data_IF_139669758132
#
_entry.id   IF_139669758132
#
_cell.length_a   1.000
_cell.length_b   1.000
_cell.length_c   1.000
_cell.angle_alpha   90.00
_cell.angle_beta   90.00
_cell.angle_gamma   90.00
#
_symmetry.space_group_name_H-M   'P 1'
#
loop_
_entity.id
_entity.type
_entity.pdbx_description
1 polymer ?
#
# COMPACT_ATOMS: atom_id res chain seq x y z
N UNK A 1 -5.77 -15.98 7.21
CA UNK A 1 -4.66 -16.38 6.14
C UNK A 1 -4.36 -15.41 4.98
N UNK A 2 -2.78 -14.89 4.12
CA UNK A 2 -2.92 -14.01 3.51
C UNK A 2 -1.84 -14.68 2.27
N UNK A 3 -2.60 -14.54 1.02
CA UNK A 3 -2.04 -15.83 0.17
C UNK A 3 -1.70 -14.44 -0.84
N UNK A 4 -1.04 -14.50 -2.28
CA UNK A 4 -0.79 -14.00 -3.00
C UNK A 4 -1.36 -15.40 -3.96
N UNK A 5 -2.78 -14.50 -4.51
CA UNK A 5 -3.04 -15.36 -6.40
C UNK A 5 -2.74 -15.52 -7.05
N UNK A 6 -2.81 -16.43 -8.11
CA UNK A 6 -1.95 -16.49 -9.44
C UNK A 6 -1.93 -15.09 -10.62
N UNK A 7 -3.29 -14.02 -9.78
CA UNK A 7 -3.04 -12.98 -10.44
C UNK A 7 -2.41 -11.89 -9.71
N UNK A 8 -1.31 -11.83 -8.81
CA UNK A 8 0.00 -11.00 -8.14
C UNK A 8 -1.80 -10.08 -7.20
N UNK A 9 -2.68 -10.67 -7.16
CA UNK A 9 -3.39 -9.75 -5.81
C UNK A 9 -3.07 -10.49 -4.39
N UNK A 10 -2.92 -9.75 -3.71
CA UNK A 10 -2.87 -9.87 -1.90
C UNK A 10 -4.48 -10.64 -1.71
N UNK A 11 -4.32 -11.33 -1.28
CA UNK A 11 -5.85 -11.99 -0.77
C UNK A 11 -5.47 -12.71 1.05
N UNK A 12 -6.54 -11.68 2.08
CA UNK A 12 -7.05 -12.31 2.87
C UNK A 12 -8.00 -12.94 2.77
N UNK A 13 -7.96 -14.59 3.09
CA UNK A 13 -8.81 -15.06 3.17
C UNK A 13 -8.83 -15.87 4.75
N UNK A 14 -10.73 -16.34 5.39
CA UNK A 14 -10.93 -16.45 6.41
C UNK A 14 -11.23 -18.00 6.10
N UNK A 15 -11.21 -19.01 6.78
CA UNK A 15 -11.88 -20.15 6.86
C UNK A 15 -12.97 -20.40 7.30
N UNK A 16 -14.06 -20.82 6.52
CA UNK A 16 -15.64 -21.00 7.02
C UNK A 16 -15.44 -22.39 7.28
N UNK A 17 -16.09 -22.64 8.34
CA UNK A 17 -16.33 -24.02 8.93
C UNK A 17 -18.05 -24.58 8.49
N UNK A 18 -18.48 -23.97 8.42
CA UNK A 18 -19.85 -23.99 7.79
C UNK A 18 -20.05 -25.08 6.21
N UNK A 19 -19.07 -23.83 5.09
CA UNK A 19 -18.64 -24.00 4.21
C UNK A 19 -17.29 -25.30 3.31
N UNK A 20 -16.70 -25.64 4.82
CA UNK A 20 -15.00 -26.14 4.44
C UNK A 20 -14.29 -25.28 3.36
N UNK A 21 -14.25 -24.29 3.14
CA UNK A 21 -13.60 -23.45 2.39
C UNK A 21 -12.68 -22.33 2.60
N UNK A 22 -11.90 -22.04 2.29
CA UNK A 22 -11.22 -20.80 2.24
C UNK A 22 -11.97 -19.45 1.31
N UNK A 23 -12.45 -18.36 2.06
CA UNK A 23 -13.38 -17.25 1.65
C UNK A 23 -12.74 -16.24 1.74
N UNK A 24 -12.84 -15.43 0.47
CA UNK A 24 -11.50 -14.90 0.39
C UNK A 24 -12.11 -12.95 0.89
N UNK A 25 -11.79 -12.51 2.26
CA UNK A 25 -12.17 -11.74 3.37
C UNK A 25 -11.89 -10.38 2.82
N UNK A 26 -10.67 -10.47 1.98
CA UNK A 26 -9.91 -8.80 1.37
C UNK A 26 -9.34 -9.32 0.31
N UNK A 27 -9.32 -8.63 -1.23
CA UNK A 27 -8.08 -8.87 -2.33
C UNK A 27 -7.27 -7.29 -2.19
N UNK A 28 -6.10 -7.19 -2.47
CA UNK A 28 -5.31 -6.07 -3.04
C UNK A 28 -4.93 -6.23 -4.13
N UNK A 29 -4.94 -5.54 -5.03
CA UNK A 29 -5.44 -4.65 -4.95
C UNK A 29 -7.42 -4.16 -4.86
N UNK A 30 -8.10 -3.63 -4.34
CA UNK A 30 -9.02 -4.01 -3.55
C UNK A 30 -10.20 -3.24 -5.16
N UNK A 31 -9.58 -2.26 -5.73
CA UNK A 31 -10.09 -1.64 -7.26
C UNK A 31 -9.25 -1.36 -8.00
N UNK A 32 -9.65 -0.66 -9.43
CA UNK A 32 -8.42 -0.12 -9.88
C UNK A 32 -8.06 0.89 -9.45
N UNK A 33 -8.29 1.59 -9.07
CA UNK A 33 -7.14 2.52 -8.04
C UNK A 33 -6.13 2.03 -7.07
N UNK A 34 -6.26 1.18 -6.71
CA UNK A 34 -5.31 0.70 -5.95
C UNK A 34 -4.08 -0.15 -6.73
N UNK A 35 -3.96 -0.05 -8.42
CA UNK A 35 -3.24 -0.36 -9.02
C UNK A 35 -2.19 0.82 -8.88
N UNK A 36 -1.02 0.82 -8.31
CA UNK A 36 0.40 1.92 -7.97
C UNK A 36 0.03 2.54 -10.03
N UNK A 37 -0.07 3.79 -10.09
CA UNK A 37 0.42 4.50 -11.08
C UNK A 37 -0.74 4.25 -12.54
N UNK A 38 -2.35 3.77 -11.66
CA UNK A 38 -3.30 3.36 -12.36
C UNK A 38 -3.35 4.77 -13.78
N UNK A 39 -3.43 5.32 -13.35
CA UNK A 39 -3.47 6.68 -14.74
C UNK A 39 -2.46 7.46 -14.87
N UNK A 40 -0.90 6.68 -14.08
CA UNK A 40 0.25 7.73 -14.96
C UNK A 40 0.37 9.01 -14.19
N UNK A 41 1.42 10.01 -14.20
CA UNK A 41 1.91 10.75 -13.87
C UNK A 41 0.81 11.87 -13.58
N UNK A 42 0.76 12.88 -12.63
CA UNK A 42 -0.05 13.77 -12.73
C UNK A 42 -1.72 13.61 -12.87
N UNK A 43 -1.93 12.86 -12.61
CA UNK A 43 -3.26 12.27 -12.67
C UNK A 43 -3.70 12.00 -11.77
N UNK A 44 -5.05 12.12 -11.27
CA UNK A 44 -6.03 11.63 -10.30
C UNK A 44 -6.54 10.34 -10.27
N UNK A 45 -6.84 9.40 -9.99
CA UNK A 45 -8.02 8.13 -10.02
C UNK A 45 -9.24 8.08 -9.02
N UNK A 46 -10.10 8.38 -9.70
CA UNK A 46 -11.63 8.97 -9.45
C UNK A 46 -12.50 7.33 -9.60
N UNK A 47 -12.89 6.47 -8.76
CA UNK A 47 -13.30 5.51 -8.65
C UNK A 47 -15.12 5.89 -8.93
N UNK A 48 -15.79 5.26 -9.64
CA UNK A 48 -16.96 5.29 -10.14
C UNK A 48 -17.39 6.73 -10.92
N UNK A 49 -16.27 7.22 -11.42
CA UNK A 49 -16.21 8.26 -12.69
C UNK A 49 -16.26 7.87 -13.76
N UNK A 50 -16.94 7.62 -14.85
CA UNK A 50 -17.36 7.26 -16.20
C UNK A 50 -15.61 7.47 -16.96
N UNK A 51 -14.78 8.45 -16.60
CA UNK A 51 -13.29 8.58 -16.70
C UNK A 51 -12.73 8.53 -15.56
N UNK A 52 -12.18 7.34 -15.38
CA UNK A 52 -11.43 6.71 -13.42
C UNK A 52 -10.46 8.05 -13.57
N UNK A 53 -9.42 8.15 -14.64
CA UNK A 53 -8.34 9.09 -14.82
C UNK A 53 -8.34 10.29 -15.39
N UNK A 54 -8.50 11.42 -14.52
CA UNK A 54 -8.27 12.85 -14.83
C UNK A 54 -7.01 13.66 -14.78
N UNK A 55 -6.80 14.49 -15.24
CA UNK A 55 -5.43 15.21 -15.02
C UNK A 55 -5.66 16.09 -13.83
N UNK A 56 -4.27 16.32 -13.09
CA UNK A 56 -4.55 17.26 -11.92
C UNK A 56 -4.54 18.92 -12.90
N UNK A 57 -5.11 19.88 -11.66
CA UNK A 57 -5.48 21.18 -12.55
C UNK A 57 -4.08 21.84 -12.60
N UNK A 58 -4.00 22.64 -13.90
CA UNK A 58 -2.74 22.60 -14.44
C UNK A 58 -2.37 22.01 -15.79
N UNK A 59 -2.79 20.69 -15.33
CA UNK A 59 -1.96 19.23 -16.50
C UNK A 59 -3.39 19.11 -17.66
N UNK A 60 -2.83 18.86 -18.85
CA UNK A 60 -2.88 18.16 -19.63
C UNK A 60 -2.51 16.65 -20.21
N UNK A 61 -3.33 15.91 -21.13
CA UNK A 61 -2.52 14.59 -21.59
C UNK A 61 -2.06 14.90 -21.78
N UNK A 62 -1.07 13.88 -21.96
CA UNK A 62 0.93 13.58 -22.78
C UNK A 62 0.28 13.27 -24.06
N UNK A 63 -0.86 12.23 -24.16
CA UNK A 63 -1.21 12.20 -25.91
C UNK A 63 -2.75 12.19 -25.37
N UNK A 64 -3.70 13.19 -25.80
CA UNK A 64 -5.20 13.67 -26.17
C UNK A 64 -5.81 11.81 -27.16
N UNK A 65 -5.13 11.52 -28.03
CA UNK A 65 -5.66 10.20 -28.43
C UNK A 65 -5.85 8.77 -27.93
N UNK A 66 -4.60 8.89 -27.06
CA UNK A 66 -4.52 7.27 -25.97
C UNK A 66 -5.68 7.67 -24.89
N UNK A 67 -5.54 8.75 -24.21
CA UNK A 67 -6.54 9.44 -23.37
C UNK A 67 -8.25 9.25 -24.28
N UNK A 68 -8.46 9.46 -24.99
CA UNK A 68 -9.81 9.59 -25.81
C UNK A 68 -10.28 8.03 -25.67
N UNK A 69 -9.19 6.81 -26.02
CA UNK A 69 -9.48 5.66 -25.98
C UNK A 69 -9.51 4.76 -24.59
N UNK A 70 -8.90 5.85 -23.51
CA UNK A 70 -9.14 4.97 -22.10
C UNK A 70 -7.54 4.40 -21.81
N UNK A 71 -6.62 4.98 -22.49
CA UNK A 71 -5.64 4.73 -22.37
C UNK A 71 -4.51 6.00 -21.34
N UNK A 72 -4.27 5.84 -20.32
CA UNK A 72 -3.98 7.08 -19.09
C UNK A 72 -2.32 6.38 -18.89
N UNK A 73 -1.22 5.49 -19.05
CA UNK A 73 -0.07 5.21 -18.73
C UNK A 73 0.73 6.26 -19.12
N UNK A 74 0.56 7.47 -20.05
CA UNK A 74 1.66 8.24 -20.55
C UNK A 74 0.98 9.18 -19.64
N UNK A 75 -0.09 9.17 -18.61
CA UNK A 75 -0.03 10.65 -17.42
C UNK A 75 -0.10 12.14 -18.14
N UNK A 76 -0.13 12.90 -17.59
CA UNK A 76 -0.54 14.68 -17.91
C UNK A 76 0.78 15.42 -17.54
N UNK A 77 0.91 16.04 -18.27
CA UNK A 77 2.08 17.13 -18.73
C UNK A 77 1.46 18.59 -18.14
N UNK A 78 2.58 19.21 -17.85
CA UNK A 78 2.04 20.83 -17.38
C UNK A 78 1.43 21.33 -18.71
N UNK A 79 0.33 21.80 -18.66
CA UNK A 79 -0.18 23.16 -19.61
C UNK A 79 0.52 24.16 -19.94
N UNK A 80 0.94 25.11 -19.21
CA UNK A 80 1.53 25.69 -19.33
C UNK A 80 3.26 25.71 -18.16
N UNK A 81 4.41 26.02 -18.98
CA UNK A 81 6.10 25.79 -18.10
C UNK A 81 5.54 27.30 -16.81
N UNK A 82 6.19 26.93 -15.75
CA UNK A 82 6.01 27.43 -14.26
C UNK A 82 7.56 28.59 -14.87
N UNK A 83 6.64 29.89 -14.05
CA UNK A 83 8.48 30.78 -14.20
C UNK A 83 9.15 31.23 -13.06
N UNK A 84 8.36 30.42 -12.24
CA UNK A 84 9.57 30.61 -10.94
C UNK A 84 10.00 32.07 -10.51
N UNK A 85 9.10 32.70 -9.32
CA UNK A 85 8.46 32.37 -8.61
C UNK A 85 7.07 33.54 -8.70
N UNK A 86 7.12 34.08 -10.09
CA UNK A 86 6.38 35.38 -9.89
C UNK A 86 5.32 34.71 -11.04
N UNK A 87 4.04 34.56 -9.98
CA UNK A 87 3.08 35.00 -10.95
C UNK A 87 2.06 33.02 -10.42
N UNK A 88 2.68 32.31 -9.51
CA UNK A 88 2.10 31.24 -8.67
C UNK A 88 1.73 30.98 -7.63
N UNK A 89 1.05 30.01 -7.89
CA UNK A 89 0.32 29.44 -6.29
C UNK A 89 0.08 28.30 -6.09
N UNK A 90 -0.96 27.75 -5.00
CA UNK A 90 -1.09 26.42 -5.23
C UNK A 90 -2.89 26.31 -5.27
N UNK A 91 -3.10 25.28 -5.88
CA UNK A 91 -4.32 24.47 -6.34
C UNK A 91 -4.28 23.32 -4.58
N UNK A 92 -5.88 23.64 -4.24
CA UNK A 92 -6.11 22.74 -2.70
C UNK A 92 -6.68 21.72 -3.70
N UNK A 93 -6.48 20.73 -3.63
CA UNK A 93 -6.85 19.03 -4.09
C UNK A 93 -7.60 18.34 -2.81
N UNK A 94 -8.63 18.30 -2.79
CA UNK A 94 -9.40 18.09 -1.27
C UNK A 94 -9.15 16.43 -1.18
N UNK A 95 -9.70 15.87 -0.15
CA UNK A 95 -9.94 14.06 -0.27
C UNK A 95 -9.41 13.33 -0.77
N UNK A 96 -7.92 13.11 -0.97
CA UNK A 96 -7.03 12.59 -1.06
C UNK A 96 -6.07 11.76 -1.05
N UNK A 97 -6.07 10.38 -1.59
CA UNK A 97 -4.46 9.65 -1.16
C UNK A 97 -3.70 10.11 -1.72
N UNK A 98 -2.23 10.63 -1.00
CA UNK A 98 -1.33 11.67 -1.39
C UNK A 98 -0.12 10.58 -2.24
N UNK A 99 0.55 11.67 -3.25
CA UNK A 99 1.37 11.18 -3.92
C UNK A 99 2.48 9.51 -3.53
N UNK A 100 3.02 8.50 -4.32
CA UNK A 100 3.77 7.98 -3.79
C UNK A 100 5.38 8.77 -2.97
N UNK A 101 5.78 8.17 -2.02
CA UNK A 101 6.96 8.60 -1.06
C UNK A 101 8.26 8.23 -2.14
N UNK A 102 8.24 8.18 -3.49
CA UNK A 102 9.49 8.11 -3.58
C UNK A 102 10.64 9.59 -4.15
N UNK A 103 10.17 10.36 -4.10
CA UNK A 103 10.49 11.69 -4.70
C UNK A 103 10.24 13.06 -3.45
N UNK A 104 10.33 12.92 -2.49
CA UNK A 104 9.75 13.53 -1.53
C UNK A 104 10.62 14.34 -0.36
N UNK A 105 10.66 15.28 0.27
CA UNK A 105 11.50 15.55 1.72
C UNK A 105 9.89 15.45 2.79
N UNK A 106 10.48 15.25 3.84
CA UNK A 106 9.63 15.67 5.40
C UNK A 106 9.93 16.31 5.73
N UNK A 107 9.22 17.22 6.70
CA UNK A 107 9.98 17.97 8.25
C UNK A 107 8.37 18.33 9.12
N UNK A 108 8.41 17.39 9.86
CA UNK A 108 7.45 17.41 11.11
C UNK A 108 7.55 18.36 12.07
N UNK A 109 8.29 19.20 11.94
CA UNK A 109 8.09 20.61 12.56
C UNK A 109 7.79 21.70 12.19
N UNK A 110 8.03 21.88 10.66
CA UNK A 110 7.44 22.71 10.08
C UNK A 110 5.23 22.84 9.95
N UNK A 111 5.14 24.12 10.14
CA UNK A 111 3.76 24.76 9.62
C UNK A 111 3.40 24.17 8.29
N UNK A 112 2.05 24.07 7.71
CA UNK A 112 1.67 24.08 6.23
C UNK A 112 1.89 25.44 5.73
N UNK A 113 2.04 26.45 6.53
CA UNK A 113 1.94 27.93 5.85
C UNK A 113 3.90 27.70 5.69
N UNK A 114 4.72 27.22 6.49
CA UNK A 114 6.21 26.89 6.27
C UNK A 114 6.45 26.97 4.70
N UNK A 115 5.94 25.26 5.19
CA UNK A 115 6.00 24.66 3.68
C UNK A 115 5.33 25.29 2.78
N UNK A 116 4.20 25.86 2.43
CA UNK A 116 3.77 26.69 1.06
C UNK A 116 5.50 27.15 0.43
N UNK A 117 5.64 28.69 1.58
CA UNK A 117 6.68 29.34 1.47
C UNK A 117 8.17 28.41 1.36
N UNK A 118 8.42 27.17 1.68
CA UNK A 118 9.84 26.70 1.53
C UNK A 118 9.34 26.33 0.02
N UNK A 119 8.24 25.69 -0.37
CA UNK A 119 7.85 24.89 -1.79
C UNK A 119 8.17 25.86 -2.47
N UNK A 120 7.90 27.15 -2.83
CA UNK A 120 7.81 28.61 -3.54
C UNK A 120 9.31 28.81 -3.62
N UNK A 121 10.40 28.61 -2.80
CA UNK A 121 11.66 28.83 -3.04
C UNK A 121 11.98 28.18 -3.63
N UNK A 122 11.67 26.79 -3.97
CA UNK A 122 12.40 25.63 -4.70
C UNK A 122 11.42 25.80 -5.82
N UNK A 123 12.21 25.93 -7.40
CA UNK A 123 11.64 25.74 -8.67
C UNK A 123 10.74 24.81 -8.90
N UNK A 124 11.69 23.33 -8.66
CA UNK A 124 11.37 22.10 -8.63
C UNK A 124 10.00 21.64 -7.88
N UNK A 125 9.83 22.30 -7.13
CA UNK A 125 8.67 21.65 -6.12
C UNK A 125 7.47 21.92 -6.48
N UNK A 126 6.70 20.53 -6.67
CA UNK A 126 5.48 20.66 -7.56
C UNK A 126 4.11 20.60 -6.75
N UNK A 127 4.43 20.12 -5.32
CA UNK A 127 3.17 19.87 -4.44
C UNK A 127 3.63 19.74 -3.23
N UNK A 128 3.04 20.27 -2.00
CA UNK A 128 2.93 20.36 -0.84
C UNK A 128 2.14 19.55 -0.19
N UNK A 129 1.72 19.09 1.48
CA UNK A 129 0.90 18.73 2.30
C UNK A 129 1.47 18.22 3.77
N UNK A 130 0.38 18.42 4.30
CA UNK A 130 0.50 17.96 6.22
C UNK A 130 1.01 16.83 5.99
N UNK A 131 2.29 16.37 6.24
CA UNK A 131 2.35 15.08 6.80
C UNK A 131 2.03 14.05 7.91
N UNK A 132 1.24 14.87 8.81
CA UNK A 132 0.36 14.27 10.09
C UNK A 132 -1.29 15.23 9.50
N UNK A 133 -2.08 14.58 9.44
CA UNK A 133 -3.03 14.47 9.20
C UNK A 133 -4.44 14.70 10.10
N UNK A 134 -3.73 14.35 11.25
CA UNK A 134 -4.71 14.35 13.06
C UNK A 134 -4.75 15.62 13.65
N UNK A 135 -5.94 15.97 14.75
CA UNK A 135 -5.50 17.16 15.08
C UNK A 135 -5.99 18.76 14.51
N UNK A 136 -6.13 18.94 13.56
CA UNK A 136 -5.88 20.16 12.33
C UNK A 136 -4.86 20.34 11.30
N UNK A 137 -3.87 19.31 11.48
CA UNK A 137 -3.18 18.73 10.20
C UNK A 137 -1.54 19.68 10.92
N UNK A 138 -0.33 18.50 10.89
CA UNK A 138 0.76 18.91 11.52
C UNK A 138 1.89 18.71 10.11
N UNK A 139 3.31 19.38 10.32
CA UNK A 139 4.41 19.06 9.58
C UNK A 139 4.17 19.07 8.20
N UNK A 140 5.22 18.76 7.27
CA UNK A 140 5.64 19.39 5.94
C UNK A 140 6.02 18.16 5.11
N UNK A 141 5.12 17.79 3.79
CA UNK A 141 5.74 17.13 2.71
C UNK A 141 5.99 17.81 1.51
N UNK A 142 7.24 17.60 0.86
CA UNK A 142 7.39 18.07 0.07
C UNK A 142 7.17 17.36 -1.03
N UNK A 143 6.92 17.53 -2.24
CA UNK A 143 7.24 16.73 -3.91
C UNK A 143 8.28 17.91 -5.39
N UNK A 144 8.80 16.98 -5.39
CA UNK A 144 10.15 17.56 -6.70
C UNK A 144 9.62 17.49 -8.11
N UNK A 145 9.03 16.50 -8.44
CA UNK A 145 8.70 15.57 -9.60
C UNK A 145 7.32 15.11 -9.56
N UNK A 146 6.92 14.55 -11.27
CA UNK A 146 5.70 13.86 -10.91
C UNK A 146 4.96 13.97 -10.25
N UNK A 147 4.07 13.71 -10.33
CA UNK A 147 3.29 12.63 -8.98
C UNK A 147 2.20 12.03 -9.35
N UNK A 148 3.23 11.11 -9.07
CA UNK A 148 1.99 9.67 -9.07
C UNK A 148 1.19 9.14 -7.89
N UNK A 149 0.59 8.02 -8.15
CA UNK A 149 -0.63 7.32 -7.64
C UNK A 149 -1.47 8.02 -6.20
N UNK A 150 -1.79 9.01 -7.17
CA UNK A 150 -3.13 9.89 -6.68
C UNK A 150 -4.55 9.37 -6.78
N UNK A 151 -5.63 9.23 -5.53
CA UNK A 151 -6.74 8.85 -5.85
C UNK A 151 -7.29 9.04 -5.38
N UNK A 152 -8.46 9.88 -5.49
CA UNK A 152 -9.72 10.55 -5.01
C UNK A 152 -9.95 9.54 -3.60
N UNK A 153 -11.07 10.39 -2.64
CA UNK A 153 -11.78 9.74 -1.58
C UNK A 153 -13.07 10.30 -1.34
N UNK A 154 -13.84 9.06 -1.33
CA UNK A 154 -15.14 9.51 -1.50
C UNK A 154 -15.78 10.11 0.16
N UNK A 155 -15.07 10.50 1.22
CA UNK A 155 -15.77 10.92 2.25
C UNK A 155 -14.88 12.08 2.28
N UNK A 156 -15.52 13.38 3.39
CA UNK A 156 -14.68 14.05 4.31
C UNK A 156 -13.36 13.76 4.51
N UNK A 157 -11.99 13.06 4.44
CA UNK A 157 -11.13 12.96 4.87
C UNK A 157 -10.19 14.91 4.51
N UNK A 158 -10.02 14.53 5.58
CA UNK A 158 -9.02 16.55 5.67
C UNK A 158 -7.76 16.36 5.05
N UNK A 159 -8.31 15.71 3.95
CA UNK A 159 -6.50 15.22 3.34
C UNK A 159 -6.04 16.08 2.05
N UNK A 160 -5.58 17.20 2.43
CA UNK A 160 -5.57 18.27 1.11
C UNK A 160 -4.06 17.91 0.58
N UNK A 161 -3.80 17.62 -1.13
CA UNK A 161 -2.71 18.34 -1.45
C UNK A 161 -2.99 19.55 -2.25
N UNK A 162 -1.75 20.46 -2.05
CA UNK A 162 -1.35 21.68 -2.71
C UNK A 162 -0.75 21.55 -4.01
N UNK A 163 -1.02 21.78 -5.00
CA UNK A 163 -0.12 21.24 -6.02
C UNK A 163 -0.34 22.90 -6.50
N UNK A 164 1.04 22.88 -6.85
CA UNK A 164 1.36 24.37 -7.86
C UNK A 164 1.28 24.54 -8.90
N UNK A 165 0.60 25.33 -9.67
CA UNK A 165 -0.03 25.58 -10.78
C UNK A 165 0.30 27.60 -10.80
N UNK A 166 0.50 28.12 -12.47
CA UNK A 166 0.40 29.14 -12.43
C UNK A 166 -0.84 29.90 -11.97
N UNK A 167 -0.47 30.98 -11.56
CA UNK A 167 -1.88 32.32 -11.37
C UNK A 167 -3.39 32.19 -12.23
N UNK A 168 -3.06 32.15 -13.20
CA UNK A 168 -4.13 31.84 -14.22
C UNK A 168 -4.90 30.60 -13.96
N UNK A 169 -4.16 29.31 -14.02
CA UNK A 169 -5.13 28.51 -12.87
C UNK A 169 -5.59 28.35 -11.67
N UNK A 170 -5.51 29.33 -10.54
CA UNK A 170 -6.14 29.13 -9.60
C UNK A 170 -7.69 29.47 -9.44
N UNK A 171 -8.37 29.41 -8.92
CA UNK A 171 -9.89 29.85 -9.34
C UNK A 171 -10.26 30.95 -8.68
N UNK A 172 -11.08 31.99 -9.27
CA UNK A 172 -11.19 33.29 -8.60
C UNK A 172 -12.55 33.21 -7.48
N UNK A 173 -11.58 33.58 -6.55
CA UNK A 173 -12.28 33.99 -4.91
C UNK A 173 -13.99 34.26 -5.06
N UNK A 174 -14.70 32.98 -5.52
CA UNK A 174 -15.97 32.91 -5.27
C UNK A 174 -17.03 32.21 -4.52
N UNK A 175 -17.65 32.67 -3.39
CA UNK A 175 -18.60 31.78 -2.67
C UNK A 175 -19.42 30.45 -3.21
N UNK A 176 -19.92 30.02 -2.48
CA UNK A 176 -20.70 28.42 -2.35
C UNK A 176 -21.65 28.25 -3.06
N UNK A 177 -21.43 27.63 -4.30
CA UNK A 177 -22.53 26.85 -5.24
C UNK A 177 -23.43 26.15 -4.52
N UNK A 178 -24.98 26.84 -5.03
CA UNK A 178 -26.34 26.35 -4.54
C UNK A 178 -25.82 24.84 -5.41
N UNK A 179 -26.56 23.84 -4.83
CA UNK A 179 -27.01 22.34 -5.41
C UNK A 179 -28.11 22.38 -5.93
N UNK A 180 -28.17 21.90 -6.94
CA UNK A 180 -28.90 21.88 -7.85
C UNK A 180 -29.85 20.50 -7.39
N UNK A 181 -31.62 20.29 -7.47
CA UNK A 181 -31.73 19.00 -6.84
C UNK A 181 -31.81 18.51 -7.82
N UNK A 182 -31.83 17.24 -8.37
CA UNK A 182 -32.35 15.93 -8.91
C UNK A 182 -33.39 15.93 -8.88
N UNK A 183 -34.35 15.76 -9.84
CA UNK A 183 -35.59 14.95 -9.32
C UNK A 183 -35.79 13.55 -10.08
N UNK A 184 -35.86 12.58 -9.38
CA UNK A 184 -36.09 11.17 -10.09
C UNK A 184 -37.72 10.69 -10.60
N UNK A 185 -37.70 10.73 -11.41
CA UNK A 185 -39.43 9.90 -12.28
C UNK A 185 -39.30 8.70 -12.29
N UNK A 186 -40.16 7.68 -11.31
CA UNK A 186 -39.90 6.37 -11.26
C UNK A 186 -40.75 5.68 -12.75
N UNK A 187 -40.06 5.03 -13.37
CA UNK A 187 -40.85 4.37 -14.28
C UNK A 187 -40.94 2.74 -14.10
N UNK A 188 -42.11 2.62 -14.16
CA UNK A 188 -42.54 1.20 -13.80
C UNK A 188 -41.87 -0.22 -14.24
N UNK A 189 -40.89 -0.81 -13.81
CA UNK A 189 -40.46 -2.12 -14.08
C UNK A 189 -40.82 -3.39 -14.48
N UNK A 190 -40.67 -4.01 -15.42
CA UNK A 190 -40.46 -5.19 -15.90
C UNK A 190 -40.20 -6.40 -14.98
N UNK A 191 -40.49 -7.43 -14.66
CA UNK A 191 -40.03 -8.91 -13.89
C UNK A 191 -38.60 -9.07 -14.42
N UNK A 192 -38.14 -8.95 -15.71
CA UNK A 192 -36.79 -8.80 -16.05
C UNK A 192 -35.66 -8.11 -15.22
N UNK A 193 -35.93 -6.77 -14.73
CA UNK A 193 -35.00 -5.85 -13.74
C UNK A 193 -35.02 -6.35 -12.37
N UNK A 194 -36.19 -7.36 -11.54
CA UNK A 194 -36.23 -7.75 -10.37
C UNK A 194 -35.57 -8.94 -10.49
N UNK A 195 -34.86 -10.35 -11.82
CA UNK A 195 -34.55 -10.98 -11.62
C UNK A 195 -32.91 -10.20 -11.82
N UNK A 196 -32.65 -9.42 -11.89
CA UNK A 196 -31.36 -8.89 -12.13
C UNK A 196 -30.70 -8.18 -11.01
N UNK A 197 -32.07 -7.37 -10.42
CA UNK A 197 -31.63 -6.87 -9.15
C UNK A 197 -31.81 -7.79 -7.71
N UNK A 198 -32.14 -9.08 -7.94
CA UNK A 198 -32.09 -10.11 -7.30
C UNK A 198 -30.54 -10.87 -7.25
N UNK A 199 -30.23 -10.94 -8.32
CA UNK A 199 -28.28 -11.61 -8.55
C UNK A 199 -27.71 -10.45 -8.36
N UNK A 200 -27.87 -9.41 -8.23
CA UNK A 200 -26.85 -8.02 -7.89
C UNK A 200 -26.78 -7.81 -6.25
N UNK A 201 -27.92 -8.29 -5.64
CA UNK A 201 -28.60 -8.19 -4.52
C UNK A 201 -27.63 -9.58 -3.59
N UNK A 202 -27.24 -10.83 -4.58
CA UNK A 202 -26.01 -11.63 -3.73
C UNK A 202 -24.86 -10.58 -3.56
N UNK A 203 -24.64 -10.29 -2.52
CA UNK A 203 -23.39 -9.63 -1.49
C UNK A 203 -23.33 -8.25 -2.45
N UNK A 204 -23.79 -7.33 -2.27
CA UNK A 204 -23.33 -5.82 -2.83
C UNK A 204 -21.81 -5.58 -1.41
N UNK A 205 -20.62 -5.31 -1.89
CA UNK A 205 -19.55 -5.47 -0.90
C UNK A 205 -18.71 -4.49 -1.83
N UNK A 206 -18.45 -3.46 -0.81
CA UNK A 206 -17.31 -2.56 -1.79
C UNK A 206 -15.84 -1.69 -0.20
N UNK A 207 -14.93 -1.93 -1.14
CA UNK A 207 -13.90 -1.67 -0.39
C UNK A 207 -13.75 0.26 -0.07
N UNK A 208 -13.38 0.41 0.52
CA UNK A 208 -13.39 1.89 1.19
C UNK A 208 -11.63 2.35 2.00
N UNK A 209 -11.07 3.24 1.59
CA UNK A 209 -10.37 3.90 2.51
C UNK A 209 -10.83 5.07 3.26
N UNK A 210 -10.99 4.56 4.74
CA UNK A 210 -11.33 5.01 6.11
C UNK A 210 -10.29 6.38 6.78
N UNK A 211 -11.36 7.65 7.16
CA UNK A 211 -10.71 8.73 6.87
C UNK A 211 -9.03 8.45 7.58
N UNK A 212 -9.25 7.65 9.15
CA UNK A 212 -7.44 7.54 9.69
C UNK A 212 -6.77 6.75 8.38
N UNK A 213 -7.11 5.95 7.03
CA UNK A 213 -6.00 5.32 6.41
C UNK A 213 -6.12 3.73 6.74
N UNK A 214 -7.01 3.36 7.10
CA UNK A 214 -7.78 2.00 7.41
C UNK A 214 -8.10 1.79 6.22
N UNK A 215 -7.81 0.43 5.58
CA UNK A 215 -8.61 -0.49 4.23
C UNK A 215 -9.72 -0.67 5.24
N UNK A 216 -10.94 -0.83 4.36
CA UNK A 216 -12.36 -0.92 5.27
C UNK A 216 -12.98 -1.88 3.73
N UNK A 217 -13.55 -2.61 4.47
CA UNK A 217 -14.49 -3.60 3.61
C UNK A 217 -16.21 -3.11 4.14
N UNK A 218 -17.13 -3.13 3.47
CA UNK A 218 -17.86 -2.64 3.67
C UNK A 218 -19.05 -3.64 3.03
N UNK A 219 -20.15 -4.06 3.54
CA UNK A 219 -21.17 -4.73 3.14
C UNK A 219 -22.53 -3.71 3.67
N UNK A 220 -23.69 -4.15 2.17
CA UNK A 220 -24.72 -4.04 2.06
C UNK A 220 -25.65 -4.32 3.19
N UNK A 221 -26.31 -3.98 4.15
CA UNK A 221 -27.15 -4.37 4.69
C UNK A 221 -28.37 -4.38 4.42
N UNK A 222 -29.03 -4.79 4.22
CA UNK A 222 -31.05 -4.99 3.48
C UNK A 222 -31.48 -4.57 4.56
N UNK A 223 -31.55 -4.62 5.93
CA UNK A 223 -31.85 -4.82 6.82
C UNK A 223 -32.45 -3.57 7.52
N UNK A 224 -30.87 -2.66 7.18
CA UNK A 224 -30.54 -1.34 7.96
C UNK A 224 -30.84 -0.31 6.84
N UNK A 225 -30.69 -0.84 5.56
CA UNK A 225 -30.65 0.27 4.45
C UNK A 225 -29.13 0.97 4.02
N UNK A 226 -28.28 0.24 5.13
CA UNK A 226 -26.85 0.84 5.55
C UNK A 226 -25.75 0.19 4.98
N UNK A 227 -24.45 0.90 4.52
CA UNK A 227 -23.13 0.19 4.57
C UNK A 227 -22.81 -0.16 5.76
N UNK A 228 -22.62 -1.31 6.29
CA UNK A 228 -21.58 -2.03 7.53
C UNK A 228 -20.44 -2.18 7.44
N UNK A 229 -19.84 -1.67 8.30
CA UNK A 229 -18.36 -2.21 8.09
C UNK A 229 -17.76 -3.43 8.45
N UNK A 230 -17.98 -4.42 7.31
CA UNK A 230 -17.70 -6.04 7.68
C UNK A 230 -15.99 -6.18 8.04
N UNK A 231 -14.95 -5.48 7.88
CA UNK A 231 -13.87 -5.39 8.54
C UNK A 231 -12.97 -4.27 8.08
N UNK A 232 -11.87 -3.93 8.78
CA UNK A 232 -11.00 -2.91 9.07
C UNK A 232 -9.53 -3.32 9.15
N UNK A 233 -8.76 -2.96 8.03
CA UNK A 233 -7.44 -2.68 8.57
C UNK A 233 -6.62 -1.78 8.19
N UNK A 234 -5.72 -1.43 9.37
CA UNK A 234 -4.75 -2.85 10.11
C UNK A 234 -5.99 -3.05 11.31
N UNK A 235 -5.91 -4.52 11.33
CA UNK A 235 -7.07 -4.72 13.20
C UNK A 235 -5.92 -4.80 14.07
N UNK A 236 -4.79 -5.13 13.91
CA UNK A 236 -3.93 -5.67 14.99
C UNK A 236 -2.48 -4.58 14.45
N UNK A 237 -2.16 -4.90 15.88
CA UNK A 237 -0.44 -4.06 15.61
C UNK A 237 0.81 -4.84 14.78
N UNK A 238 0.56 -5.84 14.47
CA UNK A 238 1.30 -6.26 13.66
C UNK A 238 0.28 -6.23 12.06
N UNK A 239 -0.24 -6.04 11.98
CA UNK A 239 -0.88 -5.36 10.35
C UNK A 239 0.13 -3.99 10.12
N UNK A 240 0.23 -3.42 10.87
CA UNK A 240 1.01 -2.44 10.63
C UNK A 240 2.54 -2.56 10.09
N UNK A 241 2.94 -1.93 8.98
CA UNK A 241 4.13 -2.32 7.81
C UNK A 241 5.65 -1.96 9.27
N UNK A 242 5.96 -2.68 9.23
CA UNK A 242 7.73 -2.62 9.42
C UNK A 242 7.18 -2.62 11.47
N UNK A 243 6.46 -3.03 11.81
CA UNK A 243 5.79 -3.02 13.75
C UNK A 243 7.19 -3.32 14.50
N UNK A 244 7.98 -4.33 13.75
CA UNK A 244 8.87 -5.19 14.57
C UNK A 244 10.68 -4.68 14.04
N UNK A 245 10.80 -3.36 13.21
CA UNK A 245 11.99 -3.33 12.49
C UNK A 245 12.17 -4.26 11.66
N UNK A 246 13.59 -4.18 11.38
CA UNK A 246 14.50 -4.89 10.46
C UNK A 246 14.74 -6.38 11.36
N UNK A 247 14.85 -7.45 10.45
CA UNK A 247 14.75 -8.96 10.56
C UNK A 247 14.18 -9.13 12.01
N UNK A 248 13.25 -8.92 12.18
CA UNK A 248 12.06 -9.75 13.32
C UNK A 248 10.72 -10.07 13.13
N UNK A 249 10.39 -10.69 13.57
CA UNK A 249 9.11 -11.55 13.45
C UNK A 249 7.84 -10.93 14.22
N UNK A 250 6.55 -10.57 13.60
CA UNK A 250 5.56 -9.96 14.92
C UNK A 250 4.34 -11.03 14.98
N UNK A 251 4.57 -11.29 16.07
CA UNK A 251 3.59 -12.70 17.02
C UNK A 251 2.33 -12.13 17.76
N UNK A 252 1.26 -12.06 17.02
CA UNK A 252 -0.02 -11.36 17.66
C UNK A 252 -0.01 -12.23 18.99
N UNK A 253 -0.43 -11.92 20.25
CA UNK A 253 -0.76 -12.60 21.42
C UNK A 253 -0.21 -12.49 22.31
N UNK A 254 1.25 -12.46 21.61
CA UNK A 254 2.93 -12.75 22.34
C UNK A 254 3.05 -11.74 23.89
N UNK A 255 3.45 -12.28 24.16
CA UNK A 255 4.00 -11.02 25.48
C UNK A 255 4.73 -10.17 25.11
N UNK A 256 6.03 -10.48 24.52
CA UNK A 256 7.09 -9.83 23.48
C UNK A 256 6.37 -10.22 22.05
N UNK A 257 5.33 -8.60 21.75
CA UNK A 257 4.84 -9.16 20.17
C UNK A 257 5.95 -8.90 19.23
N UNK A 258 6.93 -8.70 19.30
CA UNK A 258 8.02 -8.64 18.39
C UNK A 258 9.38 -9.68 19.04
N UNK A 259 9.81 -10.61 17.82
CA UNK A 259 11.35 -11.59 18.19
C UNK A 259 11.87 -11.36 17.02
N UNK A 260 13.10 -11.64 17.43
CA UNK A 260 14.51 -11.79 16.37
C UNK A 260 14.02 -12.79 15.66
N UNK A 261 14.47 -13.09 14.60
CA UNK A 261 14.35 -14.01 13.17
C UNK A 261 15.68 -14.69 14.23
N UNK A 262 15.88 -16.16 13.57
CA UNK A 262 16.66 -17.35 13.70
C UNK A 262 18.30 -16.48 13.51
N UNK A 263 19.32 -16.69 14.08
CA UNK A 263 20.37 -16.20 13.75
C UNK A 263 20.79 -14.76 14.06
N UNK A 264 19.50 -13.82 14.86
CA UNK A 264 19.24 -12.33 14.78
C UNK A 264 19.34 -12.73 16.26
N UNK A 265 19.86 -11.40 16.77
CA UNK A 265 19.60 -10.42 18.19
C UNK A 265 19.62 -8.82 18.09
N UNK A 266 18.93 -8.85 19.45
CA UNK A 266 18.48 -7.12 19.03
C UNK A 266 19.56 -6.25 18.84
N UNK A 267 19.66 -5.15 17.96
CA UNK A 267 20.20 -3.96 18.08
C UNK A 267 20.58 -3.59 18.84
N UNK A 268 19.72 -3.28 19.69
CA UNK A 268 19.83 -2.50 21.27
C UNK A 268 19.11 -3.20 22.12
N UNK A 269 19.68 -3.93 23.11
CA UNK A 269 19.29 -4.48 24.24
C UNK A 269 18.40 -3.86 25.11
N UNK A 270 18.95 -2.28 25.58
CA UNK A 270 18.17 -1.37 26.33
C UNK A 270 16.73 -0.89 25.48
N UNK A 271 16.85 -0.81 24.33
CA UNK A 271 15.53 -0.23 23.51
C UNK A 271 14.07 -1.63 23.72
N UNK A 272 14.98 -3.16 23.80
CA UNK A 272 13.57 -4.21 23.27
C UNK A 272 13.49 -4.65 24.78
N UNK A 273 14.12 -4.20 25.76
CA UNK A 273 14.38 -3.98 27.49
C UNK A 273 12.76 -3.38 27.77
N UNK A 274 12.56 -2.02 27.21
CA UNK A 274 11.59 -1.11 27.27
C UNK A 274 10.32 -1.12 25.84
N UNK A 275 10.68 -2.37 24.97
CA UNK A 275 9.15 -2.55 24.14
C UNK A 275 9.59 -1.34 22.76
N UNK A 276 10.76 -1.30 22.36
CA UNK A 276 11.23 -0.03 21.36
C UNK A 276 11.51 -1.22 20.16
N UNK A 277 11.10 -1.52 19.56
CA UNK A 277 11.42 -2.76 18.36
C UNK A 277 11.79 -2.09 17.25
N UNK A 278 12.04 -0.45 17.13
CA UNK A 278 12.49 0.01 15.88
C UNK A 278 13.39 -0.32 15.08
N UNK A 279 14.69 -0.45 16.04
CA UNK A 279 15.95 -0.73 15.90
C UNK A 279 16.22 -1.82 15.00
N UNK A 280 15.03 -3.13 15.23
CA UNK A 280 14.93 -4.56 14.58
C UNK A 280 15.97 -5.23 15.78
N UNK A 281 16.64 -6.12 14.67
CA UNK A 281 17.59 -7.16 14.81
C UNK A 281 18.76 -7.30 14.30
N UNK A 282 20.21 -7.48 14.35
CA UNK A 282 21.42 -7.28 13.83
C UNK A 282 21.68 -9.14 13.84
N UNK A 283 22.41 -9.44 12.56
CA UNK A 283 23.02 -10.83 12.70
C UNK A 283 23.93 -11.06 14.42
N UNK A 284 23.10 -12.22 14.57
CA UNK A 284 24.43 -12.57 15.71
C UNK A 284 25.90 -12.85 15.29
N UNK A 285 26.08 -13.59 14.48
CA UNK A 285 27.46 -13.87 13.31
C UNK A 285 27.17 -13.87 12.07
N UNK A 286 28.14 -12.79 11.64
CA UNK A 286 29.09 -12.43 10.49
C UNK A 286 28.86 -13.79 9.58
N UNK A 287 28.29 -13.49 8.27
CA UNK A 287 27.95 -14.78 7.25
C UNK A 287 29.81 -14.86 6.50
N UNK A 288 30.32 -15.23 6.24
CA UNK A 288 31.60 -15.86 5.67
C UNK A 288 31.55 -16.78 4.50
N UNK A 289 30.13 -16.72 4.03
CA UNK A 289 30.08 -17.36 2.67
C UNK A 289 31.26 -17.95 1.59
N UNK A 290 30.93 -19.09 1.11
CA UNK A 290 29.78 -20.08 1.24
C UNK A 290 29.93 -21.16 2.59
N UNK A 291 30.77 -21.12 3.23
CA UNK A 291 31.36 -22.45 3.73
C UNK A 291 30.77 -22.81 4.84
N UNK A 292 29.93 -24.04 4.43
CA UNK A 292 29.33 -23.96 6.21
C UNK A 292 28.00 -23.42 6.04
N UNK A 293 27.23 -22.25 5.50
CA UNK A 293 25.58 -21.93 5.80
C UNK A 293 24.98 -22.79 5.24
N UNK A 294 23.39 -22.69 5.97
CA UNK A 294 22.03 -23.04 4.73
C UNK A 294 20.82 -22.31 5.79
N UNK A 295 19.96 -22.95 5.67
CA UNK A 295 18.61 -22.24 5.90
C UNK A 295 17.99 -22.68 7.08
N UNK A 296 17.24 -22.17 7.80
CA UNK A 296 16.04 -22.00 8.84
C UNK A 296 14.68 -21.77 8.42
N UNK A 297 13.92 -22.81 8.02
CA UNK A 297 12.34 -22.52 7.66
C UNK A 297 11.92 -22.24 9.14
N UNK A 298 11.28 -21.29 8.46
CA UNK A 298 9.87 -20.44 9.86
C UNK A 298 8.73 -20.77 9.39
N UNK A 299 8.00 -20.99 9.33
CA UNK A 299 6.89 -22.04 8.97
C UNK A 299 5.58 -21.00 9.20
N UNK A 300 4.23 -20.80 8.83
CA UNK A 300 3.03 -19.71 9.11
C UNK A 300 3.38 -18.70 8.98
N UNK A 301 4.65 -17.87 8.29
CA UNK A 301 4.45 -16.54 8.67
C UNK A 301 3.99 -15.77 6.65
N UNK A 302 3.56 -14.33 7.12
CA UNK A 302 3.82 -13.65 6.22
C UNK A 302 5.07 -13.31 5.56
N UNK A 303 5.40 -13.29 4.45
CA UNK A 303 6.78 -12.99 3.90
C UNK A 303 7.25 -11.48 3.77
N UNK A 304 8.36 -11.34 4.22
CA UNK A 304 8.30 -9.85 4.28
C UNK A 304 8.11 -9.19 3.02
N UNK A 305 8.50 -8.09 2.86
CA UNK A 305 7.63 -6.52 2.08
C UNK A 305 8.76 -6.57 0.88
N UNK A 306 8.07 -6.79 -0.47
CA UNK A 306 8.39 -6.98 -1.78
C UNK A 306 9.49 -5.11 -2.43
N UNK A 307 10.14 -4.82 -0.80
CA UNK A 307 10.83 -3.85 -1.60
C UNK A 307 12.01 -3.90 -2.38
N UNK A 308 13.05 -4.88 -1.85
CA UNK A 308 14.07 -5.23 -2.55
C UNK A 308 14.13 -7.24 -2.44
N UNK A 309 13.69 -7.11 -3.18
CA UNK A 309 13.21 -8.74 -3.73
C UNK A 309 13.32 -9.30 -5.14
N UNK A 310 14.29 -10.43 -5.19
CA UNK A 310 13.99 -10.99 -7.05
C UNK A 310 13.22 -11.95 -6.85
N UNK A 311 12.53 -12.24 -8.09
CA UNK A 311 11.54 -12.93 -8.46
C UNK A 311 12.20 -14.10 -9.79
N UNK A 312 11.66 -15.19 -9.62
CA UNK A 312 11.45 -16.52 -10.93
C UNK A 312 10.70 -17.70 -10.72
N UNK A 313 9.99 -17.10 -11.65
CA UNK A 313 8.63 -18.13 -11.49
C UNK A 313 8.83 -19.30 -12.27
N UNK A 314 9.93 -19.31 -13.12
CA UNK A 314 10.16 -21.00 -13.48
C UNK A 314 10.86 -21.64 -12.57
N UNK A 315 11.88 -21.17 -11.82
CA UNK A 315 12.58 -22.12 -10.66
C UNK A 315 11.92 -22.66 -9.97
N UNK A 316 12.69 -23.81 -9.49
CA UNK A 316 11.60 -25.23 -8.42
C UNK A 316 12.79 -24.20 -6.86
N UNK A 317 11.76 -24.81 -5.53
CA UNK A 317 12.28 -24.08 -4.14
C UNK A 317 13.99 -24.75 -3.96
N UNK A 318 14.34 -25.86 -4.55
CA UNK A 318 15.81 -25.92 -4.87
C UNK A 318 16.46 -25.42 -5.18
N UNK A 319 16.32 -24.69 -6.19
CA UNK A 319 16.78 -24.44 -7.74
C UNK A 319 17.19 -22.95 -6.73
N UNK A 320 16.08 -22.40 -6.49
CA UNK A 320 15.88 -20.69 -5.33
C UNK A 320 17.15 -20.94 -3.99
N UNK A 321 17.23 -22.28 -2.96
CA UNK A 321 18.54 -22.55 -2.11
C UNK A 321 19.49 -22.43 -3.28
N UNK A 322 20.45 -23.25 -4.15
CA UNK A 322 21.05 -22.83 -4.62
C UNK A 322 21.83 -21.64 -4.93
N UNK A 323 20.62 -21.09 -5.57
CA UNK A 323 20.99 -19.29 -6.39
C UNK A 323 21.22 -18.27 -4.83
N UNK A 324 20.33 -18.50 -3.76
CA UNK A 324 20.53 -17.89 -2.99
C UNK A 324 22.17 -18.52 -2.08
N UNK A 325 22.41 -19.36 -1.82
CA UNK A 325 23.47 -19.57 -1.47
C UNK A 325 24.59 -19.08 -2.56
N UNK A 326 24.72 -19.13 -3.75
CA UNK A 326 25.68 -18.94 -4.75
C UNK A 326 26.07 -16.99 -4.39
N UNK A 327 24.97 -16.65 -4.02
CA UNK A 327 25.06 -15.10 -3.71
C UNK A 327 25.43 -14.32 -2.00
N UNK A 328 26.39 -13.69 -2.18
CA UNK A 328 26.96 -13.58 -0.65
C UNK A 328 25.73 -13.04 0.64
N UNK A 329 25.06 -11.95 -0.79
CA UNK A 329 24.44 -11.20 -0.35
C UNK A 329 22.63 -11.61 0.15
N UNK A 330 22.32 -12.64 -0.48
CA UNK A 330 20.95 -13.27 -0.21
C UNK A 330 20.91 -13.38 1.31
N UNK A 331 19.51 -12.88 1.84
CA UNK A 331 19.51 -13.23 3.24
C UNK A 331 18.56 -13.93 3.41
N UNK A 332 17.43 -14.13 2.74
CA UNK A 332 16.47 -15.07 2.95
C UNK A 332 16.08 -15.61 1.14
N UNK A 333 14.96 -16.62 1.19
CA UNK A 333 14.40 -17.26 0.12
C UNK A 333 12.88 -17.87 0.26
N UNK A 334 12.06 -17.84 -0.36
CA UNK A 334 10.81 -18.49 -0.58
C UNK A 334 10.40 -18.80 -1.66
N UNK A 335 9.17 -20.17 -1.46
CA UNK A 335 8.36 -20.28 -3.04
C UNK A 335 7.32 -19.38 -3.50
N UNK A 336 7.39 -18.61 -4.36
CA UNK A 336 5.92 -17.95 -5.02
C UNK A 336 4.48 -18.65 -4.46
N UNK A 337 4.47 -19.23 -4.91
CA UNK A 337 2.90 -20.18 -5.23
C UNK A 337 3.16 -21.55 -3.99
N UNK A 338 1.96 -21.38 -3.17
CA UNK A 338 1.56 -21.96 -1.92
C UNK A 338 0.65 -23.54 -2.92
N UNK A 339 0.58 -23.38 -3.43
CA UNK A 339 -0.25 -24.86 -4.04
C UNK A 339 0.31 -26.36 -4.45
N UNK A 340 0.41 -27.21 -4.59
CA UNK A 340 0.72 -28.69 -4.05
C UNK A 340 1.87 -28.45 -5.62
N UNK A 341 3.04 -28.24 -5.28
CA UNK A 341 4.69 -28.64 -6.22
C UNK A 341 4.96 -27.01 -6.31
N UNK A 342 4.89 -26.08 -5.19
CA UNK A 342 5.30 -24.70 -5.23
C UNK A 342 6.54 -24.32 -6.31
N UNK A 343 5.54 -23.49 -7.03
CA UNK A 343 6.86 -23.00 -8.13
C UNK A 343 6.70 -21.51 -8.03
N UNK A 344 8.07 -21.36 -8.16
CA UNK A 344 8.80 -19.84 -8.57
C UNK A 344 9.69 -19.62 -7.10
N UNK A 345 10.57 -18.95 -7.13
CA UNK A 345 11.01 -18.65 -6.76
C UNK A 345 11.11 -17.00 -6.09
N UNK A 346 11.51 -16.83 -4.86
CA UNK A 346 11.46 -15.28 -4.23
C UNK A 346 12.98 -15.04 -3.48
N UNK A 347 14.15 -14.10 -3.69
CA UNK A 347 15.24 -13.91 -3.00
C UNK A 347 15.13 -12.36 -2.09
N UNK A 348 15.77 -12.46 -1.70
CA UNK A 348 16.03 -11.28 -0.65
C UNK A 348 17.46 -11.18 0.05
N UNK A 349 17.83 -9.76 -0.37
CA UNK A 349 19.56 -9.47 -0.30
C UNK A 349 19.15 -8.56 0.74
N UNK A 350 18.96 -8.04 1.71
CA UNK A 350 18.76 -7.11 2.31
C UNK A 350 17.89 -7.24 3.89
N UNK A 351 17.79 -6.15 4.72
CA UNK A 351 17.25 -6.67 5.87
C UNK A 351 15.56 -7.25 5.71
N UNK A 352 15.24 -8.56 6.08
CA UNK A 352 13.63 -8.79 5.81
C UNK A 352 13.22 -7.62 7.17
N UNK A 353 11.99 -7.28 6.31
CA UNK A 353 11.32 -6.23 6.78
C UNK A 353 9.63 -6.47 6.82
N UNK A 354 8.48 -6.31 7.67
CA UNK A 354 6.92 -6.53 8.07
C UNK A 354 7.04 -8.14 8.18
N UNK A 355 7.48 -8.91 7.93
CA UNK A 355 7.30 -10.36 8.89
C UNK A 355 6.58 -10.72 10.11
N UNK A 356 5.36 -11.67 9.94
CA UNK A 356 4.78 -11.80 10.55
C UNK A 356 3.79 -13.08 11.01
N UNK A 357 4.11 -13.56 11.87
CA UNK A 357 3.45 -14.97 12.33
C UNK A 357 1.97 -15.49 12.19
N UNK A 358 1.33 -16.22 11.46
CA UNK A 358 0.43 -16.42 11.14
C UNK A 358 0.00 -17.36 12.22
N UNK A 359 -1.61 -17.26 12.75
CA UNK A 359 -2.12 -18.22 13.62
C UNK A 359 -2.89 -19.44 13.22
N UNK A 360 -3.39 -19.71 11.90
CA UNK A 360 -4.10 -21.39 11.42
C UNK A 360 -3.61 -21.06 9.70
N UNK A 361 -3.34 -22.38 9.59
CA UNK A 361 -3.33 -23.11 8.22
C UNK A 361 -2.83 -22.50 6.89
N UNK A 362 -2.12 -21.64 6.67
CA UNK A 362 -1.16 -21.03 5.78
C UNK A 362 0.27 -21.96 6.08
N UNK A 363 0.49 -22.84 4.66
CA UNK A 363 1.93 -23.55 4.89
C UNK A 363 3.07 -22.71 3.96
N UNK A 364 3.11 -21.42 4.20
CA UNK A 364 3.99 -20.33 3.90
C UNK A 364 5.28 -20.32 4.68
N UNK A 365 6.06 -20.98 3.79
CA UNK A 365 7.64 -20.56 4.45
C UNK A 365 8.27 -19.75 4.06
N UNK A 366 9.48 -18.84 4.89
CA UNK A 366 10.38 -18.35 4.19
C UNK A 366 11.94 -19.16 4.76
N UNK A 367 12.35 -18.92 4.15
CA UNK A 367 13.86 -19.81 4.11
C UNK A 367 14.73 -19.12 4.79
N UNK A 368 15.46 -18.75 6.43
CA UNK A 368 16.38 -17.72 6.36
C UNK A 368 17.47 -18.21 6.34
N UNK A 369 18.64 -17.53 6.23
CA UNK A 369 20.07 -17.95 5.65
C UNK A 369 21.12 -17.49 7.39
N UNK A 370 21.29 -19.05 7.60
CA UNK A 370 22.22 -18.93 8.64
C UNK A 370 23.36 -19.65 9.12
N UNK A 371 24.64 -19.07 9.70
CA UNK A 371 25.58 -19.81 10.11
C UNK A 371 25.54 -21.48 10.44
N UNK A 372 26.65 -22.50 9.95
CA UNK A 372 26.64 -23.94 10.17
C UNK A 372 26.57 -23.91 12.06
N UNK A 373 27.11 -22.88 12.89
CA UNK A 373 26.78 -23.53 14.25
C UNK A 373 25.50 -23.10 14.68
N UNK A 374 24.34 -22.68 13.86
CA UNK A 374 22.94 -21.91 14.29
C UNK A 374 22.36 -23.11 13.82
N UNK A 375 22.53 -23.80 12.64
CA UNK A 375 21.82 -25.48 11.78
C UNK A 375 22.03 -26.38 12.99
N UNK A 376 22.82 -26.76 13.68
CA UNK A 376 23.43 -27.26 14.72
C UNK A 376 22.22 -27.34 16.02
N UNK A 377 21.36 -26.27 16.19
CA UNK A 377 20.84 -26.31 17.13
C UNK A 377 19.22 -26.62 16.98
N UNK A 378 19.13 -26.94 15.71
CA UNK A 378 17.65 -26.82 14.92
C UNK A 378 17.63 -28.77 14.32
N UNK A 379 18.81 -28.98 14.17
CA UNK A 379 19.08 -30.41 14.27
C UNK A 379 19.27 -31.63 15.54
#
# INVERSE_FOLDING_TARGET
MSALSYSDALQRLIWDNSTLQWLVQVALPCDQCDNYGKCGSNAICTINDPRICSCLAGYVPKSSQEWDVLIWSGGCVRKVPLGCPAGEGFFALERVKKPDLLQYRINTSMTLQECEVECLKNCSCTAYANSNVTGGGSGCLLWFEDLVDIRKLDEAANNKLYIRVPASDLPPISEPKKKKNVVVVPVAGDASIAVVLLIVSFSIWKCRLGKEGTVQRLIWDNSTLEWLVQVALPRHQCDNYGNCGPNAICTINDPRICSCLAGYVPKSLQDWDVLIWSGGCVRKIPLDCPVGEGFIALEKVKKPDFLKFWINTSMRLQECEVECLKNCSCTAYADLNVTVGGSGCLLWFEDLVDIRKLEEAANQKLYIRVPASDLRIYL
#
